data_IF_279602754957
#
_entry.id   IF_279602754957
#
_cell.length_a   1.000
_cell.length_b   1.000
_cell.length_c   1.000
_cell.angle_alpha   90.00
_cell.angle_beta   90.00
_cell.angle_gamma   90.00
#
_symmetry.space_group_name_H-M   'P 1'
#
loop_
_entity.id
_entity.type
_entity.pdbx_description
1 polymer ?
#
# COMPACT_ATOMS: atom_id res chain seq x y z
N UNK A 1 0.09 -13.76 -37.42
CA UNK A 1 0.17 -11.86 -37.02
C UNK A 1 -0.88 -11.72 -36.51
N UNK A 2 -2.42 -12.29 -36.88
CA UNK A 2 -3.77 -12.04 -35.59
C UNK A 2 -3.34 -12.00 -33.80
N UNK A 3 -2.81 -13.88 -33.60
CA UNK A 3 -2.77 -14.30 -31.98
C UNK A 3 -1.96 -13.35 -31.41
N UNK A 4 -0.81 -12.44 -32.68
CA UNK A 4 0.15 -11.82 -31.40
C UNK A 4 -0.38 -10.58 -31.43
N UNK A 5 -1.19 -9.92 -31.70
CA UNK A 5 -2.06 -8.51 -31.55
C UNK A 5 -3.20 -8.59 -30.56
N UNK A 6 -3.29 -10.37 -30.33
CA UNK A 6 -4.37 -10.78 -29.32
C UNK A 6 -3.52 -10.31 -27.74
N UNK A 7 -2.59 -11.39 -27.99
CA UNK A 7 -1.62 -11.07 -26.71
C UNK A 7 -0.88 -9.82 -26.19
N UNK A 8 -0.73 -8.78 -27.22
CA UNK A 8 -0.19 -7.80 -27.20
C UNK A 8 -1.34 -6.74 -26.32
N UNK A 9 -2.65 -6.91 -27.05
CA UNK A 9 -3.72 -6.31 -26.50
C UNK A 9 -3.78 -6.50 -25.09
N UNK A 10 -4.41 -7.63 -24.79
CA UNK A 10 -4.49 -8.44 -23.39
C UNK A 10 -3.18 -7.95 -22.65
N UNK A 11 -1.90 -8.07 -22.59
CA UNK A 11 -0.78 -7.68 -22.27
C UNK A 11 -1.45 -6.42 -21.78
N UNK A 12 -1.74 -5.28 -22.05
CA UNK A 12 -2.08 -3.90 -22.42
C UNK A 12 -2.98 -4.06 -21.15
N UNK A 13 -3.65 -4.05 -21.57
CA UNK A 13 -5.06 -4.08 -20.20
C UNK A 13 -4.40 -4.72 -18.63
N UNK A 14 -3.92 -5.98 -18.57
CA UNK A 14 -3.67 -5.88 -17.44
C UNK A 14 -2.57 -5.11 -16.61
N UNK A 15 -1.78 -4.14 -16.98
CA UNK A 15 -1.33 -3.07 -16.98
C UNK A 15 -1.71 -2.17 -16.34
N UNK A 16 -3.33 -1.38 -16.54
CA UNK A 16 -3.95 -0.70 -15.76
C UNK A 16 -4.43 -1.91 -14.93
N UNK A 17 -4.03 -1.27 -13.82
CA UNK A 17 -4.40 -0.44 -12.80
C UNK A 17 -3.83 -0.53 -11.11
N UNK A 18 -2.89 -1.03 -10.69
CA UNK A 18 -2.38 -0.98 -9.48
C UNK A 18 -3.08 -0.08 -8.75
N UNK A 19 -3.34 1.47 -9.43
CA UNK A 19 -3.58 2.32 -8.97
C UNK A 19 -4.99 2.46 -9.47
N UNK A 20 -6.05 2.03 -10.50
CA UNK A 20 -7.58 2.18 -10.03
C UNK A 20 -7.90 1.55 -9.37
N UNK A 21 -9.33 1.70 -8.75
CA UNK A 21 -10.35 1.59 -8.02
C UNK A 21 -11.64 1.99 -8.72
N UNK A 22 -11.66 2.47 -9.75
CA UNK A 22 -12.91 2.25 -10.21
C UNK A 22 -14.18 1.18 -10.50
N UNK A 23 -13.33 -0.03 -10.54
CA UNK A 23 -14.47 -1.26 -10.55
C UNK A 23 -14.20 -1.94 -9.05
N UNK A 24 -13.01 -1.67 -7.96
CA UNK A 24 -13.35 -2.18 -6.97
C UNK A 24 -13.85 -1.28 -5.68
N UNK A 25 -13.21 -0.10 -5.95
CA UNK A 25 -13.79 0.81 -4.78
C UNK A 25 -12.13 0.77 -3.76
N UNK A 26 -11.26 -0.18 -3.90
CA UNK A 26 -10.17 -0.92 -2.96
C UNK A 26 -8.80 -0.16 -3.45
N UNK A 27 -7.97 0.13 -3.00
CA UNK A 27 -6.91 0.94 -3.08
C UNK A 27 -6.08 0.24 -1.68
N UNK A 28 -4.43 0.22 -1.91
CA UNK A 28 -3.58 -0.49 -1.18
C UNK A 28 -3.42 0.52 0.27
N UNK A 29 -3.56 0.09 1.49
CA UNK A 29 -3.20 0.77 2.73
C UNK A 29 -2.65 2.11 2.99
N UNK A 30 -3.08 2.81 3.22
CA UNK A 30 -2.43 4.71 3.23
C UNK A 30 -2.51 5.38 1.24
N UNK A 31 -3.84 4.69 0.95
CA UNK A 31 -4.36 5.37 -0.41
C UNK A 31 -5.77 5.45 -0.04
N UNK A 32 -6.53 6.43 -0.59
CA UNK A 32 -7.75 6.56 -0.48
C UNK A 32 -8.17 6.58 -2.33
N UNK A 33 -9.52 5.87 -2.65
CA UNK A 33 -10.12 6.11 -3.78
C UNK A 33 -10.58 7.63 -4.12
N UNK A 34 -10.19 8.13 -5.18
CA UNK A 34 -10.62 9.92 -5.53
C UNK A 34 -11.11 9.58 -6.90
N UNK A 35 -11.81 10.38 -7.59
CA UNK A 35 -11.80 9.85 -9.04
C UNK A 35 -11.59 8.67 -9.79
N UNK A 36 -11.62 7.60 -8.80
CA UNK A 36 -11.59 6.52 -9.60
C UNK A 36 -10.06 5.88 -9.44
N UNK A 37 -9.44 6.65 -9.01
CA UNK A 37 -7.81 6.18 -8.26
C UNK A 37 -7.34 6.17 -7.38
N UNK A 38 -6.73 5.35 -6.95
CA UNK A 38 -5.88 5.29 -5.41
C UNK A 38 -4.76 6.42 -5.39
N UNK A 39 -4.80 7.41 -4.26
CA UNK A 39 -4.31 8.49 -4.28
C UNK A 39 -3.46 8.32 -2.80
N UNK A 40 -2.85 8.73 -2.42
CA UNK A 40 -1.93 8.91 -1.24
C UNK A 40 -3.01 9.49 0.07
N UNK A 41 -3.25 8.87 0.94
CA UNK A 41 -3.40 9.76 2.02
C UNK A 41 -2.67 10.80 2.15
N UNK A 42 -2.64 12.24 2.24
CA UNK A 42 -2.55 13.12 2.71
C UNK A 42 -2.68 13.39 4.56
N UNK A 43 -3.57 13.09 5.06
CA UNK A 43 -4.28 13.06 6.27
C UNK A 43 -3.46 12.30 7.22
N UNK A 44 -2.50 11.26 6.36
CA UNK A 44 -1.66 9.90 7.14
C UNK A 44 -0.50 10.34 7.55
N UNK A 45 -0.12 10.62 8.55
CA UNK A 45 1.06 11.19 9.57
C UNK A 45 2.25 10.82 8.33
N UNK A 46 3.22 11.35 7.76
CA UNK A 46 4.05 11.11 7.07
C UNK A 46 5.37 10.55 8.16
N UNK A 47 5.53 9.30 8.22
CA UNK A 47 6.71 8.83 8.58
C UNK A 47 8.16 9.08 8.17
N UNK A 48 8.89 9.49 9.19
CA UNK A 48 10.75 9.09 9.01
C UNK A 48 11.20 7.17 8.66
N UNK A 49 11.76 6.94 8.64
CA UNK A 49 12.36 5.69 8.69
C UNK A 49 12.67 5.50 10.19
N UNK A 50 11.70 4.65 10.79
CA UNK A 50 12.16 3.98 12.08
C UNK A 50 13.44 3.35 12.52
N UNK A 51 14.04 3.82 13.31
CA UNK A 51 15.44 3.59 13.88
C UNK A 51 14.98 1.96 14.46
N UNK A 52 15.52 0.92 14.16
CA UNK A 52 15.01 -0.55 14.33
C UNK A 52 16.56 -0.90 15.84
N UNK A 53 16.28 -0.89 16.66
CA UNK A 53 17.00 -1.79 17.63
C UNK A 53 17.55 -3.51 17.15
N UNK A 54 19.08 -3.75 17.93
CA UNK A 54 19.29 -5.24 17.75
C UNK A 54 18.72 -5.75 18.79
N UNK A 55 17.49 -7.35 18.21
CA UNK A 55 16.40 -7.80 19.05
C UNK A 55 15.10 -7.19 18.87
N UNK A 56 14.44 -6.21 17.91
CA UNK A 56 13.36 -5.02 17.71
C UNK A 56 13.02 -5.72 16.34
N UNK A 57 11.51 -6.00 15.74
CA UNK A 57 10.92 -6.26 14.88
C UNK A 57 10.05 -4.60 14.66
N UNK A 58 10.25 -4.50 12.88
CA UNK A 58 9.20 -3.05 12.83
C UNK A 58 7.68 -4.04 12.21
N UNK A 59 6.67 -4.23 12.84
CA UNK A 59 5.56 -4.63 12.73
C UNK A 59 4.52 -3.37 11.75
N UNK A 60 4.30 -3.77 10.64
CA UNK A 60 3.45 -3.04 9.50
C UNK A 60 1.79 -3.23 10.29
N UNK A 61 0.96 -2.07 10.72
CA UNK A 61 -0.38 -2.99 10.86
C UNK A 61 -0.93 -1.38 9.77
N UNK A 62 -2.43 -1.41 9.83
CA UNK A 62 -3.46 -0.78 9.80
C UNK A 62 -4.01 -0.10 10.53
N UNK A 63 -4.60 1.29 11.00
CA UNK A 63 -5.42 2.13 11.63
C UNK A 63 -6.47 1.70 11.22
N UNK A 64 -7.71 2.14 12.18
CA UNK A 64 -9.22 2.25 11.81
C UNK A 64 -9.14 3.57 10.69
N UNK A 65 -8.62 4.10 10.07
CA UNK A 65 -8.14 5.56 9.17
C UNK A 65 -8.06 5.30 8.14
N UNK A 66 -7.30 3.83 8.26
CA UNK A 66 -6.90 3.07 6.98
C UNK A 66 -5.11 3.60 6.82
N UNK A 67 -4.54 3.89 7.47
CA UNK A 67 -3.31 5.01 7.77
C UNK A 67 -2.35 3.70 7.70
N UNK A 68 -1.68 3.52 7.33
CA UNK A 68 -0.36 2.19 7.63
C UNK A 68 0.41 2.90 8.51
N UNK A 69 0.34 2.33 9.70
CA UNK A 69 1.04 2.52 11.04
C UNK A 69 2.11 1.34 11.16
N UNK A 70 3.57 1.36 11.38
CA UNK A 70 4.63 1.07 11.80
C UNK A 70 4.93 0.98 13.64
N UNK A 71 4.72 0.10 14.13
CA UNK A 71 5.21 -0.19 15.58
C UNK A 71 6.83 -0.77 15.60
N UNK A 72 7.62 -0.84 16.47
CA UNK A 72 8.82 -1.13 16.63
C UNK A 72 8.21 -2.57 17.99
N UNK A 73 8.65 -4.13 17.69
CA UNK A 73 8.32 -4.80 18.90
C UNK A 73 9.53 -5.05 19.20
N UNK A 74 10.30 -5.35 20.47
CA UNK A 74 11.73 -5.84 20.78
C UNK A 74 10.68 -7.32 21.31
N UNK A 75 11.16 -8.27 21.49
CA UNK A 75 11.15 -9.21 22.48
C UNK A 75 11.92 -9.00 23.20
N UNK A 76 11.47 -8.85 24.50
CA UNK A 76 11.33 -8.40 26.18
C UNK A 76 11.54 -6.53 26.32
N UNK A 77 9.53 -7.08 26.65
CA UNK A 77 8.52 -6.23 27.26
C UNK A 77 9.16 -4.64 27.75
N UNK A 78 9.67 -3.85 26.62
CA UNK A 78 10.18 -2.18 26.93
C UNK A 78 9.97 -1.72 25.13
N UNK A 79 8.55 -1.44 25.54
CA UNK A 79 7.91 -0.07 25.15
C UNK A 79 9.17 1.09 25.51
N UNK A 80 9.47 1.47 24.86
CA UNK A 80 10.45 2.65 25.36
C UNK A 80 9.80 4.40 25.11
#
# INVERSE_FOLDING_TARGET
MKAVLFLVATAIYVNADVYDCSGTGKCPPGMKCESGRCIVRLDCPQRGIPIVGPGCKLVDFVDENGCPKSKVVCNGDKSI
#
